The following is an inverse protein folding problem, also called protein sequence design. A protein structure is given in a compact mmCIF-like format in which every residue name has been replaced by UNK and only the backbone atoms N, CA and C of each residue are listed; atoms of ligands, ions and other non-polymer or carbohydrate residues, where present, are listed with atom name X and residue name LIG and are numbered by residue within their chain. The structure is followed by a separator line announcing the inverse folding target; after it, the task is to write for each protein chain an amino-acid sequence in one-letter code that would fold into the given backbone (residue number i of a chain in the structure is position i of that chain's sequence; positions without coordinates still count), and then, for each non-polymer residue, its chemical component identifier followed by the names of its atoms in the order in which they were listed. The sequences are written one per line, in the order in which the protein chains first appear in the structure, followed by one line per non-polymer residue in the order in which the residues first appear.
data_IF_417652363335
#
_entry.id   IF_417652363335
#
_cell.length_a   1.000
_cell.length_b   1.000
_cell.length_c   1.000
_cell.angle_alpha   90.00
_cell.angle_beta   90.00
_cell.angle_gamma   90.00
#
_symmetry.space_group_name_H-M   'P 1'
#
loop_
_entity.id
_entity.type
_entity.pdbx_description
1 polymer ?
#
# COMPACT_ATOMS: atom_id res chain seq x y z
N UNK A 1 -5.19 13.65 -71.84
CA UNK A 1 -6.57 14.32 -71.75
C UNK A 1 -7.83 13.03 -71.74
N UNK A 2 -8.46 12.77 -70.19
CA UNK A 2 -9.43 11.67 -70.50
C UNK A 2 -10.20 12.01 -69.46
N UNK A 3 -11.22 12.12 -70.16
CA UNK A 3 -12.73 12.31 -69.96
C UNK A 3 -13.08 11.06 -69.63
N UNK A 4 -13.72 10.88 -67.80
CA UNK A 4 -14.80 10.11 -67.16
C UNK A 4 -16.05 10.71 -66.44
N UNK A 5 -16.83 10.11 -67.05
CA UNK A 5 -18.71 10.92 -66.08
C UNK A 5 -18.74 9.75 -65.15
N UNK A 6 -19.95 10.02 -64.82
CA UNK A 6 -19.62 10.39 -63.08
C UNK A 6 -20.99 9.25 -62.74
N UNK A 7 -21.16 9.05 -61.74
CA UNK A 7 -22.58 8.91 -60.81
C UNK A 7 -23.10 7.18 -60.85
N UNK A 8 -22.70 6.78 -59.83
CA UNK A 8 -23.94 6.25 -59.24
C UNK A 8 -23.60 5.95 -57.62
N UNK A 9 -24.33 6.42 -56.69
CA UNK A 9 -24.53 6.31 -55.51
C UNK A 9 -25.00 5.16 -55.15
N UNK A 10 -24.82 4.70 -53.81
CA UNK A 10 -25.69 3.34 -52.82
C UNK A 10 -24.84 4.03 -51.66
N UNK A 11 -25.95 4.75 -51.20
CA UNK A 11 -26.25 4.78 -49.49
C UNK A 11 -26.53 3.44 -49.00
N UNK A 12 -25.96 2.77 -48.16
CA UNK A 12 -26.71 2.21 -47.28
C UNK A 12 -26.28 2.40 -45.55
N UNK A 13 -26.82 2.82 -44.88
CA UNK A 13 -27.05 3.14 -43.80
C UNK A 13 -26.77 1.96 -42.48
N UNK A 14 -26.11 1.94 -42.33
CA UNK A 14 -25.89 0.64 -41.20
C UNK A 14 -24.83 1.47 -40.04
N UNK A 15 -25.82 1.86 -39.01
CA UNK A 15 -25.16 2.55 -38.04
C UNK A 15 -25.29 1.12 -37.14
N UNK A 16 -23.95 0.42 -36.79
CA UNK A 16 -23.80 -0.03 -35.36
C UNK A 16 -22.75 0.42 -34.95
N UNK A 17 -22.76 0.73 -33.69
CA UNK A 17 -22.45 0.65 -32.47
C UNK A 17 -21.22 0.59 -31.78
N UNK A 18 -20.69 0.96 -30.93
CA UNK A 18 -20.02 1.37 -29.52
C UNK A 18 -18.39 0.60 -29.73
N UNK A 19 -17.35 1.98 -29.81
CA UNK A 19 -16.57 1.52 -28.66
C UNK A 19 -15.95 0.51 -28.22
N UNK A 20 -14.65 -0.18 -28.96
CA UNK A 20 -13.84 -1.07 -28.42
C UNK A 20 -12.99 -0.11 -27.54
N UNK A 21 -13.26 0.20 -26.14
CA UNK A 21 -12.76 0.71 -25.15
C UNK A 21 -11.50 0.09 -24.97
N UNK A 22 -10.20 0.52 -24.80
CA UNK A 22 -9.42 0.25 -24.29
C UNK A 22 -8.54 -0.36 -23.15
N UNK A 23 -8.95 -2.04 -23.51
CA UNK A 23 -8.00 -2.82 -21.98
C UNK A 23 -6.56 -2.59 -22.35
N UNK A 24 -6.50 -1.11 -21.68
CA UNK A 24 -5.26 -0.98 -21.12
C UNK A 24 -5.24 -2.19 -19.84
N UNK A 25 -4.43 -3.46 -19.93
CA UNK A 25 -4.17 -4.27 -18.89
C UNK A 25 -3.50 -3.69 -17.78
N UNK A 26 -4.15 -3.33 -16.79
CA UNK A 26 -2.87 -2.58 -15.53
C UNK A 26 -2.09 -3.84 -15.37
N UNK A 27 -0.82 -3.47 -15.62
CA UNK A 27 0.61 -4.27 -15.35
C UNK A 27 0.44 -3.95 -13.80
N UNK A 28 0.84 -4.20 -13.16
CA UNK A 28 0.65 -3.99 -11.51
C UNK A 28 2.24 -4.03 -11.55
N UNK A 29 2.63 -2.31 -11.67
CA UNK A 29 3.33 -1.97 -11.48
C UNK A 29 4.03 -2.03 -9.75
N UNK A 30 4.87 -3.19 -10.11
CA UNK A 30 5.85 -3.61 -8.37
C UNK A 30 6.84 -2.60 -8.93
N UNK A 31 6.43 -1.54 -7.77
CA UNK A 31 7.15 -0.59 -7.29
C UNK A 31 8.75 -1.56 -6.67
N UNK A 32 9.14 -2.31 -7.27
CA UNK A 32 10.77 -2.39 -6.78
C UNK A 32 11.51 -1.09 -6.27
N UNK A 33 10.88 -0.58 -5.41
CA UNK A 33 11.09 0.69 -4.59
C UNK A 33 12.54 -0.47 -3.73
N UNK A 34 13.75 -0.67 -4.01
CA UNK A 34 15.10 -0.86 -2.77
C UNK A 34 15.23 0.40 -1.82
N UNK A 35 13.81 1.13 -1.84
CA UNK A 35 14.03 2.42 -0.97
C UNK A 35 13.80 2.07 0.06
N UNK A 36 14.70 3.05 1.18
CA UNK A 36 14.42 2.96 2.54
C UNK A 36 13.57 3.89 3.24
N UNK A 37 12.09 3.84 3.75
CA UNK A 37 11.37 4.55 4.16
C UNK A 37 11.72 4.89 5.84
N UNK A 38 11.45 6.23 6.03
CA UNK A 38 11.39 6.59 7.57
C UNK A 38 10.05 6.78 7.69
N UNK A 39 9.59 5.58 8.92
CA UNK A 39 8.23 5.88 9.48
C UNK A 39 8.26 5.55 11.20
N UNK A 40 7.40 6.25 11.63
CA UNK A 40 7.24 6.30 13.05
C UNK A 40 6.45 4.34 12.97
N UNK A 41 6.72 3.92 14.25
CA UNK A 41 5.99 2.35 14.63
C UNK A 41 5.21 3.00 15.91
N UNK A 42 4.33 2.29 15.49
CA UNK A 42 3.29 2.44 16.55
C UNK A 42 2.32 1.05 16.85
N UNK A 43 1.61 0.95 18.15
CA UNK A 43 1.24 0.35 18.54
C UNK A 43 -0.53 0.53 18.82
N UNK A 44 -1.17 0.03 18.44
CA UNK A 44 -3.16 0.25 18.41
C UNK A 44 -3.62 -0.84 19.05
N UNK A 45 -4.47 -0.93 19.94
CA UNK A 45 -5.47 -1.74 20.25
C UNK A 45 -6.57 -2.48 19.34
N UNK A 46 -6.49 -3.32 19.29
CA UNK A 46 -7.56 -4.13 18.05
C UNK A 46 -8.90 -3.57 18.36
N UNK A 47 -9.88 -3.00 17.70
CA UNK A 47 -11.21 -2.61 18.32
C UNK A 47 -12.15 -4.05 17.66
N UNK A 48 -12.87 -4.34 17.74
CA UNK A 48 -13.93 -5.15 17.06
C UNK A 48 -14.81 -4.27 16.17
N UNK A 49 -15.87 -5.01 15.41
CA UNK A 49 -17.02 -4.44 14.93
C UNK A 49 -18.18 -3.65 15.81
N UNK A 50 -17.57 -4.22 17.03
CA UNK A 50 -18.74 -3.73 18.31
C UNK A 50 -18.29 -2.27 18.75
N UNK A 51 -16.38 -2.04 18.39
CA UNK A 51 -16.14 -0.81 19.25
C UNK A 51 -15.40 -0.97 20.39
N UNK A 52 -15.52 -2.62 20.97
CA UNK A 52 -14.68 -3.12 22.07
C UNK A 52 -13.10 -3.20 22.03
N UNK A 53 -12.44 -2.87 22.62
CA UNK A 53 -10.85 -2.70 22.77
C UNK A 53 -10.29 -4.11 22.97
N UNK A 54 -9.73 -5.08 22.25
CA UNK A 54 -9.31 -6.37 22.88
C UNK A 54 -7.81 -5.80 23.54
N UNK A 55 -7.48 -6.40 24.14
CA UNK A 55 -5.85 -6.61 24.66
C UNK A 55 -4.88 -7.36 23.33
N UNK A 56 -5.31 -7.57 22.22
CA UNK A 56 -5.12 -7.76 21.16
C UNK A 56 -4.02 -6.57 20.95
N UNK A 57 -3.22 -6.43 20.32
CA UNK A 57 -2.06 -5.33 19.92
C UNK A 57 -1.69 -5.24 18.46
N UNK A 58 -2.18 -4.46 17.81
CA UNK A 58 -1.72 -4.39 16.48
C UNK A 58 -0.39 -3.56 15.92
N UNK A 59 -0.17 -3.29 15.06
CA UNK A 59 1.40 -2.85 14.75
C UNK A 59 0.98 -1.83 13.60
N UNK A 60 1.45 -0.62 13.46
CA UNK A 60 1.00 -0.04 12.31
C UNK A 60 2.85 0.77 12.15
N UNK A 61 3.05 1.28 10.47
CA UNK A 61 3.90 2.13 10.38
C UNK A 61 2.89 3.57 10.07
N UNK A 62 3.34 4.41 10.62
CA UNK A 62 3.07 5.69 10.11
C UNK A 62 3.99 6.35 9.77
N UNK A 63 3.48 6.50 8.46
CA UNK A 63 4.59 7.46 7.52
C UNK A 63 3.78 8.83 7.17
N UNK A 64 4.76 9.88 6.85
CA UNK A 64 4.07 11.24 6.70
C UNK A 64 3.26 11.36 5.94
N UNK A 65 2.51 10.29 5.04
CA UNK A 65 0.90 10.44 4.23
C UNK A 65 0.00 9.60 4.44
N UNK A 66 0.35 8.27 5.54
CA UNK A 66 -0.86 7.35 5.82
C UNK A 66 -0.05 6.34 6.88
N UNK A 67 -0.94 5.79 7.73
CA UNK A 67 -0.47 4.59 8.60
C UNK A 67 -0.88 3.37 7.74
N UNK A 68 -0.23 2.39 7.71
CA UNK A 68 0.05 1.22 7.06
C UNK A 68 0.20 0.12 7.97
N UNK A 69 -1.07 -0.72 8.64
CA UNK A 69 -0.96 -2.35 8.86
C UNK A 69 0.16 -2.79 8.68
N UNK A 70 1.01 -3.39 9.37
CA UNK A 70 2.46 -4.01 9.11
C UNK A 70 1.98 -5.99 9.20
N UNK A 71 1.12 -6.37 8.22
CA UNK A 71 1.63 -7.95 8.34
C UNK A 71 2.20 -9.05 8.83
N UNK A 72 3.05 -9.08 9.74
CA UNK A 72 3.83 -9.46 10.13
C UNK A 72 4.18 -11.29 9.53
N UNK A 73 2.90 -11.71 9.22
CA UNK A 73 3.14 -13.66 8.82
C UNK A 73 3.28 -13.23 7.64
N UNK A 74 3.65 -12.21 6.42
CA UNK A 74 4.20 -12.55 5.42
C UNK A 74 5.97 -11.26 5.45
N UNK A 75 5.85 -10.79 6.61
CA UNK A 75 7.31 -9.99 6.56
C UNK A 75 8.04 -10.68 6.90
N UNK A 76 9.62 -10.40 6.95
CA UNK A 76 10.73 -10.86 7.04
C UNK A 76 11.00 -10.81 9.12
N UNK A 77 10.26 -9.87 9.23
CA UNK A 77 10.63 -9.49 10.67
C UNK A 77 9.72 -9.99 11.61
N UNK A 78 10.03 -10.09 12.95
CA UNK A 78 9.66 -10.82 14.13
C UNK A 78 8.74 -9.61 15.01
N UNK A 79 7.55 -9.80 15.63
CA UNK A 79 6.97 -8.54 16.60
C UNK A 79 8.39 -8.46 17.98
N UNK A 80 8.93 -9.15 18.19
CA UNK A 80 10.33 -9.22 19.14
C UNK A 80 11.15 -8.45 18.50
N UNK A 81 11.18 -8.40 17.31
CA UNK A 81 12.38 -7.08 16.83
C UNK A 81 11.93 -6.07 16.67
N UNK A 82 10.67 -5.96 16.16
CA UNK A 82 9.95 -4.58 15.98
C UNK A 82 9.57 -4.21 18.23
N UNK A 83 9.61 -4.88 18.54
CA UNK A 83 9.53 -4.29 19.85
C UNK A 83 9.85 -3.08 21.00
N UNK A 84 11.00 -3.26 20.29
CA UNK A 84 12.07 -2.27 21.29
C UNK A 84 12.06 -0.79 20.45
N UNK A 85 11.36 -0.75 19.26
CA UNK A 85 11.14 0.37 18.17
C UNK A 85 9.83 1.37 18.43
N UNK A 86 8.73 0.56 19.41
CA UNK A 86 7.59 1.65 19.92
C UNK A 86 7.48 2.19 20.06
N UNK A 87 6.86 3.38 19.35
CA UNK A 87 7.13 4.80 19.50
C UNK A 87 7.91 5.49 19.12
N UNK A 88 9.26 4.93 18.35
CA UNK A 88 9.89 5.45 17.75
C UNK A 88 10.24 5.12 15.87
N UNK A 89 11.25 6.25 15.70
CA UNK A 89 11.23 6.36 14.16
C UNK A 89 12.03 5.40 13.92
N UNK A 90 11.38 4.55 12.81
CA UNK A 90 12.81 2.91 12.10
C UNK A 90 12.58 3.60 10.52
N UNK A 91 13.80 3.14 10.04
CA UNK A 91 14.05 2.93 8.84
C UNK A 91 13.92 1.55 8.60
N UNK A 92 12.95 1.68 7.33
CA UNK A 92 12.57 0.32 6.89
C UNK A 92 12.67 0.00 5.41
N UNK A 93 13.12 -0.85 4.61
CA UNK A 93 12.81 -1.38 3.69
C UNK A 93 11.09 -2.32 3.40
N UNK A 94 10.32 -2.03 2.79
CA UNK A 94 8.76 -2.43 2.79
C UNK A 94 8.67 -2.19 1.92
N UNK A 95 7.51 -3.09 1.24
CA UNK A 95 6.43 -3.13 0.28
C UNK A 95 5.29 -3.20 0.80
N UNK A 96 4.36 -2.19 -0.05
CA UNK A 96 2.95 -1.93 0.56
C UNK A 96 2.00 -2.47 -0.50
N UNK A 97 1.70 -3.58 -0.49
CA UNK A 97 0.48 -4.53 -0.60
C UNK A 97 -0.87 -4.18 -0.43
N UNK A 98 -1.97 -4.81 -1.17
CA UNK A 98 -3.32 -4.58 -0.70
C UNK A 98 -4.00 -6.17 -0.85
N UNK A 99 -4.47 -6.10 0.14
CA UNK A 99 -4.92 -7.51 0.28
C UNK A 99 -5.90 -7.71 1.87
N UNK A 100 -6.35 -8.51 1.81
CA UNK A 100 -6.71 -9.65 3.41
C UNK A 100 -5.43 -9.15 4.48
N UNK A 101 -5.70 -8.01 5.43
CA UNK A 101 -5.21 -8.19 6.86
C UNK A 101 -5.09 -9.40 7.60
N UNK A 102 -6.19 -9.95 7.81
CA UNK A 102 -6.12 -11.35 8.53
C UNK A 102 -5.76 -12.73 8.10
N UNK A 103 -5.47 -12.76 6.68
CA UNK A 103 -5.16 -13.74 6.36
C UNK A 103 -3.50 -14.20 6.33
N UNK A 104 -3.17 -15.32 6.77
CA UNK A 104 -1.78 -16.32 7.01
C UNK A 104 -1.94 -17.59 6.22
N UNK A 105 -0.44 -17.06 5.28
CA UNK A 105 -0.51 -18.64 4.89
C UNK A 105 -0.61 -19.88 5.76
N UNK A 106 -1.54 -21.20 5.36
CA UNK A 106 -1.99 -21.90 6.46
C UNK A 106 -3.12 -21.41 7.32
N UNK A 107 -3.69 -20.55 7.26
CA UNK A 107 -4.80 -20.17 8.19
C UNK A 107 -6.10 -20.41 7.91
N UNK A 108 -6.96 -21.64 8.52
CA UNK A 108 -8.37 -21.58 8.22
C UNK A 108 -9.44 -20.85 8.03
N UNK A 109 -9.38 -20.42 7.31
CA UNK A 109 -10.80 -19.06 6.50
C UNK A 109 -11.97 -18.72 7.84
N UNK A 110 -12.04 -18.41 8.63
CA UNK A 110 -12.51 -17.97 10.03
C UNK A 110 -11.68 -16.74 10.49
N UNK A 111 -11.21 -16.35 9.66
CA UNK A 111 -10.33 -15.03 10.80
C UNK A 111 -11.14 -13.82 9.69
N UNK A 112 -11.43 -12.12 10.33
CA UNK A 112 -12.23 -11.15 10.04
C UNK A 112 -11.81 -10.32 8.39
N UNK A 113 -12.90 -10.53 7.61
CA UNK A 113 -12.58 -9.57 6.59
C UNK A 113 -11.89 -8.63 6.28
N UNK A 114 -10.91 -8.01 7.32
CA UNK A 114 -10.33 -6.77 6.52
C UNK A 114 -9.72 -6.67 5.96
N UNK A 115 -9.65 -5.58 4.63
CA UNK A 115 -8.88 -5.70 3.56
C UNK A 115 -8.79 -4.50 3.50
N UNK A 116 -7.55 -4.20 2.62
CA UNK A 116 -6.83 -2.75 2.41
C UNK A 116 -5.76 -2.81 1.99
N UNK A 117 -4.77 -1.55 2.54
CA UNK A 117 -3.41 -1.64 2.22
C UNK A 117 -2.61 -1.53 3.27
N UNK A 118 -1.33 -2.89 3.47
CA UNK A 118 -0.62 -3.26 4.63
C UNK A 118 0.71 -3.00 3.97
N UNK A 119 1.26 -3.08 4.51
CA UNK A 119 2.82 -2.96 4.95
C UNK A 119 3.63 -4.68 4.96
N UNK A 120 4.20 -4.87 4.47
CA UNK A 120 5.30 -6.35 4.52
C UNK A 120 7.11 -5.69 4.33
N UNK A 121 7.59 -5.85 5.53
CA UNK A 121 8.50 -5.52 6.25
C UNK A 121 9.79 -6.27 5.71
N UNK A 122 10.64 -5.88 4.78
CA UNK A 122 11.71 -7.08 4.09
C UNK A 122 12.99 -6.78 5.29
N UNK A 123 13.42 -5.43 5.48
CA UNK A 123 14.40 -5.15 6.02
C UNK A 123 14.48 -4.19 7.32
N UNK A 124 15.07 -4.26 8.29
CA UNK A 124 14.92 -3.19 9.24
C UNK A 124 16.41 -2.78 9.76
N UNK A 125 16.48 -1.22 9.24
CA UNK A 125 17.40 -0.58 8.92
C UNK A 125 17.80 -0.02 10.48
N UNK A 126 18.12 -0.79 11.81
CA UNK A 126 18.13 0.51 12.85
C UNK A 126 18.62 1.61 12.80
N UNK A 127 18.25 2.61 13.17
CA UNK A 127 18.47 4.28 13.21
C UNK A 127 18.75 4.55 14.48
N UNK A 128 20.25 4.06 14.54
CA UNK A 128 20.34 4.63 15.49
C UNK A 128 20.36 6.00 15.34
N UNK A 129 20.93 6.57 16.60
CA UNK A 129 20.22 8.18 17.12
C UNK A 129 19.69 8.92 15.69
N UNK A 130 18.51 9.53 15.78
CA UNK A 130 18.23 10.58 15.54
C UNK A 130 19.20 11.91 15.94
N UNK A 131 19.59 12.83 14.92
CA UNK A 131 20.33 13.79 15.12
C UNK A 131 19.63 14.53 15.95
N UNK A 132 19.67 14.87 17.13
CA UNK A 132 19.09 16.07 17.72
C UNK A 132 18.78 17.60 16.71
N UNK A 133 17.85 17.58 16.31
CA UNK A 133 17.16 18.47 15.82
C UNK A 133 17.80 20.27 17.03
N UNK A 134 18.75 20.86 16.26
CA UNK A 134 19.78 22.07 17.37
C UNK A 134 18.55 22.93 16.99
N UNK A 135 18.36 22.99 18.65
CA UNK A 135 16.95 24.42 19.13
C UNK A 135 18.01 25.26 18.66
N UNK A 136 17.95 26.21 17.69
CA UNK A 136 18.68 27.37 17.40
C UNK A 136 17.28 28.13 17.83
N UNK A 137 17.47 28.59 18.83
CA UNK A 137 16.88 30.44 19.17
C UNK A 137 16.62 31.39 18.27
N UNK A 138 15.56 31.32 18.10
CA UNK A 138 15.55 32.88 18.40
C UNK A 138 14.31 33.63 18.90
N UNK A 139 14.58 34.20 19.90
CA UNK A 139 14.32 35.42 20.63
C UNK A 139 14.66 36.57 19.47
N UNK A 140 13.22 37.16 19.26
CA UNK A 140 13.47 38.25 19.28
C UNK A 140 11.39 39.10 19.55
#
# INVERSE_FOLDING_TARGET
MIRYTPFSQVLLSGIFSLLAFVSRGQEIREMEASEFTYCELIEVNFSNKIGIESDIKELYLRCSVQDYFIKLCESQVTRTELEPFINKGIKVKMKILDGNWDSCPGDFQEMQSRTGRYAVIETLVLSAEIPDVPQDEEHE
#
